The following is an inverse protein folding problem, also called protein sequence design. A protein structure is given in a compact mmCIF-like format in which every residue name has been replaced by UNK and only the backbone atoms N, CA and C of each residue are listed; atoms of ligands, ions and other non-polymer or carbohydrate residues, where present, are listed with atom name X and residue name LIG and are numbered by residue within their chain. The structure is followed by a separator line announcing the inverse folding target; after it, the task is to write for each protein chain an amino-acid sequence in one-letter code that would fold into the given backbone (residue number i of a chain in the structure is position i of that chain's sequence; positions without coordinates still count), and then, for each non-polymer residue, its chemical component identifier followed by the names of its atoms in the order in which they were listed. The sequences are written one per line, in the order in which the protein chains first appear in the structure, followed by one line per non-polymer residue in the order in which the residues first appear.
data_IF_481697509201
#
_entry.id   IF_481697509201
#
_cell.length_a   1.000
_cell.length_b   1.000
_cell.length_c   1.000
_cell.angle_alpha   90.00
_cell.angle_beta   90.00
_cell.angle_gamma   90.00
#
_symmetry.space_group_name_H-M   'P 1'
#
loop_
_entity.id
_entity.type
_entity.pdbx_description
1 polymer ?
#
# COMPACT_ATOMS: atom_id res chain seq x y z
N UNK A 1 -14.11 -1.85 6.65
CA UNK A 1 -13.10 -0.77 6.69
C UNK A 1 -13.03 0.09 5.45
N UNK A 2 -12.16 1.08 5.22
CA UNK A 2 -12.11 1.22 4.20
C UNK A 2 -10.38 1.88 4.21
N UNK A 3 -9.77 0.97 2.67
CA UNK A 3 -8.83 0.86 2.25
C UNK A 3 -8.39 1.91 1.19
N UNK A 4 -7.19 2.55 1.19
CA UNK A 4 -7.16 4.02 0.53
C UNK A 4 -5.28 3.44 0.14
N UNK A 5 -5.32 2.82 -0.92
CA UNK A 5 -3.98 2.66 -1.46
C UNK A 5 -3.25 4.07 -1.91
N UNK A 6 -2.42 4.99 -1.33
CA UNK A 6 -1.71 5.92 -1.98
C UNK A 6 -0.10 5.83 -2.39
N UNK A 7 -0.04 4.99 -3.61
CA UNK A 7 1.52 4.81 -3.44
C UNK A 7 1.58 4.43 -5.34
N UNK A 8 2.86 4.30 -5.81
CA UNK A 8 2.97 3.61 -7.08
C UNK A 8 3.25 1.77 -6.31
N UNK A 9 2.11 1.15 -7.61
CA UNK A 9 2.66 0.02 -6.75
C UNK A 9 3.80 -0.07 -8.26
N UNK A 10 4.21 -1.45 -7.40
CA UNK A 10 5.44 -2.04 -8.42
C UNK A 10 4.75 -3.36 -9.05
N UNK A 11 4.83 -2.18 -10.56
CA UNK A 11 4.38 -3.32 -11.17
C UNK A 11 4.82 -2.81 -12.94
N UNK A 12 5.22 -3.51 -13.76
CA UNK A 12 6.37 -3.28 -15.39
C UNK A 12 5.37 -1.62 -16.14
N UNK A 13 4.31 -1.94 -16.01
CA UNK A 13 3.36 -0.35 -16.13
C UNK A 13 4.03 0.68 -15.69
N UNK A 14 3.90 0.67 -14.28
CA UNK A 14 4.43 1.72 -13.37
C UNK A 14 5.73 1.99 -13.57
N UNK A 15 6.51 1.21 -13.80
CA UNK A 15 8.23 1.09 -13.64
C UNK A 15 8.78 1.71 -15.00
N UNK A 16 7.94 1.45 -15.89
CA UNK A 16 8.03 1.93 -17.39
C UNK A 16 7.70 3.52 -17.61
N UNK A 17 7.00 3.79 -16.85
CA UNK A 17 6.56 5.40 -16.57
C UNK A 17 7.50 6.48 -15.38
N UNK A 18 7.94 5.63 -14.99
CA UNK A 18 8.67 6.50 -13.60
C UNK A 18 10.40 5.32 -13.55
N UNK A 19 10.59 5.63 -14.45
CA UNK A 19 11.91 4.80 -14.50
C UNK A 19 12.87 5.26 -13.72
N UNK A 20 13.10 6.51 -12.92
CA UNK A 20 14.25 6.88 -12.24
C UNK A 20 13.69 7.26 -10.77
N UNK A 21 12.00 6.30 -10.26
CA UNK A 21 12.24 6.25 -8.83
C UNK A 21 12.88 5.54 -8.17
N UNK A 22 13.48 5.57 -7.38
CA UNK A 22 13.98 4.59 -6.40
C UNK A 22 13.03 3.97 -5.63
N UNK A 23 13.53 2.42 -5.87
CA UNK A 23 12.89 1.00 -5.15
C UNK A 23 12.20 1.35 -4.45
N UNK A 24 12.48 2.02 -3.47
CA UNK A 24 11.30 2.16 -1.78
C UNK A 24 10.53 3.43 -2.03
N UNK A 25 10.43 3.99 -3.02
CA UNK A 25 8.80 4.91 -3.25
C UNK A 25 8.04 3.93 -3.78
N UNK A 26 8.20 2.51 -4.13
CA UNK A 26 7.03 1.74 -5.04
C UNK A 26 6.88 0.49 -4.05
N UNK A 27 5.24 0.60 -3.70
CA UNK A 27 4.78 -0.56 -3.02
C UNK A 27 4.76 -1.42 -3.53
N UNK A 28 5.15 -2.52 -2.70
CA UNK A 28 5.17 -3.71 -3.46
C UNK A 28 3.69 -4.62 -3.39
N UNK A 29 2.89 -5.10 -4.28
CA UNK A 29 1.95 -5.77 -4.31
C UNK A 29 1.87 -6.49 -3.50
N UNK A 30 2.43 -7.80 -3.09
CA UNK A 30 2.35 -9.05 -1.82
C UNK A 30 2.03 -8.51 -0.82
N UNK A 31 3.43 -7.20 -0.23
CA UNK A 31 3.15 -6.88 1.46
C UNK A 31 1.74 -5.53 0.86
N UNK A 32 1.38 -4.98 0.28
CA UNK A 32 -0.17 -4.82 -0.14
C UNK A 32 -0.59 -5.70 0.48
N UNK A 33 -1.20 -6.65 -0.34
CA UNK A 33 -1.73 -7.63 -0.12
C UNK A 33 -2.04 -8.06 1.38
N UNK A 34 -0.83 -8.38 1.99
CA UNK A 34 -0.84 -9.02 3.19
C UNK A 34 -1.49 -7.71 4.27
N UNK A 35 -0.89 -6.72 4.34
CA UNK A 35 -1.95 -5.61 5.19
C UNK A 35 -3.28 -5.67 5.02
N UNK A 36 -3.76 -5.82 3.48
CA UNK A 36 -5.41 -6.02 3.50
C UNK A 36 -5.51 -6.96 4.39
N UNK A 37 -5.26 -8.35 3.98
CA UNK A 37 -5.59 -9.36 4.63
C UNK A 37 -6.03 -9.57 5.73
N UNK A 38 -4.76 -8.56 6.83
CA UNK A 38 -4.60 -8.69 8.15
C UNK A 38 -5.75 -7.63 8.38
N UNK A 39 -6.25 -6.78 7.83
CA UNK A 39 -7.35 -5.40 8.13
C UNK A 39 -8.68 -6.62 7.97
N UNK A 40 -8.41 -7.16 7.28
CA UNK A 40 -10.13 -7.87 6.78
C UNK A 40 -10.45 -8.96 8.15
N UNK A 41 -9.37 -9.20 8.72
CA UNK A 41 -8.89 -10.20 9.73
C UNK A 41 -9.20 -9.77 11.27
N UNK A 42 -9.36 -8.23 11.56
CA UNK A 42 -9.23 -7.86 12.63
C UNK A 42 -10.23 -7.91 13.30
N UNK A 43 -10.79 -8.25 14.72
CA UNK A 43 -11.35 -8.77 16.10
C UNK A 43 -12.12 -7.63 15.86
N UNK A 44 -13.33 -8.18 15.71
CA UNK A 44 -14.81 -7.28 15.88
C UNK A 44 -15.06 -5.98 16.89
N UNK A 45 -13.99 -6.09 18.00
CA UNK A 45 -14.05 -5.20 18.79
C UNK A 45 -12.72 -4.01 18.53
N UNK A 46 -12.30 -4.06 17.63
CA UNK A 46 -10.85 -3.57 17.52
C UNK A 46 -10.86 -3.06 15.84
N UNK A 47 -12.26 -3.01 14.75
CA UNK A 47 -11.93 -3.17 13.83
C UNK A 47 -11.39 -1.42 13.03
N UNK A 48 -10.61 -1.49 12.03
CA UNK A 48 -10.43 0.39 11.73
C UNK A 48 -11.60 0.27 10.48
N UNK A 49 -11.68 1.69 10.72
CA UNK A 49 -12.44 2.31 9.91
C UNK A 49 -11.66 3.06 8.33
N UNK A 50 -10.93 3.55 8.67
CA UNK A 50 -9.79 4.36 7.34
C UNK A 50 -8.53 3.86 7.44
N UNK A 51 -7.82 2.96 6.49
CA UNK A 51 -6.22 2.62 6.55
C UNK A 51 -5.67 3.20 4.86
N UNK A 52 -5.14 4.00 5.29
CA UNK A 52 -3.85 4.81 4.21
C UNK A 52 -2.66 3.94 4.32
N UNK A 53 -2.59 3.25 2.79
CA UNK A 53 -1.36 2.80 2.40
C UNK A 53 -0.29 3.56 1.75
N UNK A 54 0.95 3.63 2.42
CA UNK A 54 1.47 4.30 1.46
C UNK A 54 3.17 4.01 1.70
N UNK A 55 4.18 3.71 0.67
CA UNK A 55 5.84 3.69 1.14
C UNK A 55 5.91 4.41 2.58
N UNK A 56 6.63 4.22 2.70
CA UNK A 56 7.49 4.58 3.85
C UNK A 56 8.43 6.40 3.68
N UNK A 57 8.37 6.52 2.22
CA UNK A 57 9.37 7.14 2.11
C UNK A 57 8.12 8.68 1.51
N UNK A 58 7.11 8.52 1.19
CA UNK A 58 5.87 9.67 1.13
C UNK A 58 6.07 10.60 2.28
N UNK A 59 5.64 11.85 1.53
CA UNK A 59 5.32 13.01 3.02
C UNK A 59 4.16 12.46 3.32
N UNK A 60 3.44 12.81 4.45
CA UNK A 60 2.15 12.61 4.74
C UNK A 60 1.74 13.98 4.87
#
# INVERSE_FOLDING_TARGET
AYIVVDALIDMPFARRNQPDRPDEEYAKPDELAETIFHTARQPRSAWSFLVELRPFTEKW
#
